data_IF_034347684692
#
_entry.id   IF_034347684692
#
_cell.length_a   1.000
_cell.length_b   1.000
_cell.length_c   1.000
_cell.angle_alpha   90.00
_cell.angle_beta   90.00
_cell.angle_gamma   90.00
#
_symmetry.space_group_name_H-M   'P 1'
#
loop_
_entity.id
_entity.type
_entity.pdbx_description
1 polymer ?
#
# COMPACT_ATOMS: atom_id res chain seq x y z
N UNK A 1 -27.77 -22.67 12.86
CA UNK A 1 -28.66 -21.53 13.30
C UNK A 1 -27.93 -20.10 13.35
N UNK A 2 -29.12 -19.40 13.02
CA UNK A 2 -28.64 -17.72 13.05
C UNK A 2 -30.04 -16.97 13.02
N UNK A 3 -30.24 -15.84 13.24
CA UNK A 3 -30.92 -14.69 13.62
C UNK A 3 -31.60 -14.49 12.55
N UNK A 4 -32.98 -13.56 12.24
CA UNK A 4 -33.67 -13.32 10.91
C UNK A 4 -33.47 -11.69 11.69
N UNK A 5 -33.27 -11.50 12.64
CA UNK A 5 -33.44 -9.87 12.61
C UNK A 5 -32.57 -9.80 14.45
N UNK A 6 -31.53 -8.95 14.87
CA UNK A 6 -30.97 -8.72 15.64
C UNK A 6 -31.67 -6.66 16.24
N UNK A 7 -31.86 -7.10 17.58
CA UNK A 7 -32.69 -6.29 18.38
C UNK A 7 -31.85 -5.74 19.18
N UNK A 8 -30.97 -4.45 19.12
CA UNK A 8 -30.19 -4.22 20.59
C UNK A 8 -30.82 -2.95 21.05
N UNK A 9 -31.21 -3.55 22.36
CA UNK A 9 -31.96 -2.85 23.58
C UNK A 9 -30.99 -1.76 24.35
N UNK A 10 -31.34 -0.19 24.06
CA UNK A 10 -30.24 0.58 24.51
C UNK A 10 -30.97 1.99 25.01
N UNK A 11 -31.24 1.98 26.22
CA UNK A 11 -32.80 2.86 26.71
C UNK A 11 -31.89 4.14 27.38
N UNK A 12 -31.02 4.21 27.67
CA UNK A 12 -30.30 5.62 27.55
C UNK A 12 -29.57 6.29 26.55
N UNK A 13 -28.88 7.60 26.63
CA UNK A 13 -28.34 8.11 25.20
C UNK A 13 -26.73 7.63 25.35
N UNK A 14 -26.17 6.88 26.04
CA UNK A 14 -24.79 6.73 26.28
C UNK A 14 -24.57 5.75 25.55
N UNK A 15 -25.34 4.73 25.76
CA UNK A 15 -25.68 3.39 25.48
C UNK A 15 -25.65 3.44 24.01
N UNK A 16 -26.72 4.07 23.62
CA UNK A 16 -27.06 4.33 22.06
C UNK A 16 -25.79 4.62 21.45
N UNK A 17 -24.93 6.07 22.04
CA UNK A 17 -23.88 6.56 21.04
C UNK A 17 -23.02 5.57 21.01
N UNK A 18 -22.75 4.71 22.01
CA UNK A 18 -21.85 3.40 21.64
C UNK A 18 -21.90 2.10 21.09
N UNK A 19 -22.99 2.14 20.73
CA UNK A 19 -23.54 0.97 19.72
C UNK A 19 -23.94 2.01 17.96
N UNK A 20 -24.02 2.86 18.11
CA UNK A 20 -24.45 3.40 17.00
C UNK A 20 -23.86 3.42 15.53
N UNK A 21 -22.13 3.40 15.54
CA UNK A 21 -21.17 2.78 14.72
C UNK A 21 -21.13 1.81 14.60
N UNK A 22 -21.72 1.08 15.33
CA UNK A 22 -21.75 -0.77 14.82
C UNK A 22 -22.36 -0.82 14.11
N UNK A 23 -23.71 -0.27 14.30
CA UNK A 23 -24.81 -0.79 13.92
C UNK A 23 -24.69 -0.11 12.82
N UNK A 24 -24.31 1.00 12.73
CA UNK A 24 -24.61 2.02 11.20
C UNK A 24 -23.43 1.16 10.12
N UNK A 25 -22.51 0.46 11.01
CA UNK A 25 -21.28 -0.35 9.98
C UNK A 25 -22.43 -1.85 9.44
N UNK A 26 -22.59 -2.45 10.36
CA UNK A 26 -23.86 -3.55 10.11
C UNK A 26 -24.76 -3.47 8.97
N UNK A 27 -25.46 -2.13 9.37
CA UNK A 27 -26.27 -1.72 7.89
C UNK A 27 -26.13 -1.76 6.88
N UNK A 28 -24.69 -1.30 6.51
CA UNK A 28 -24.24 -0.75 4.90
C UNK A 28 -23.81 -2.16 5.02
N UNK A 29 -22.99 -2.92 5.29
CA UNK A 29 -22.75 -4.30 5.13
C UNK A 29 -23.24 -5.71 4.24
N UNK A 30 -24.86 -4.67 5.33
CA UNK A 30 -26.87 -5.45 4.40
C UNK A 30 -27.04 -5.31 3.37
N UNK A 31 -26.92 -3.62 3.45
CA UNK A 31 -27.40 -2.80 2.01
C UNK A 31 -26.18 -3.07 1.26
N UNK A 32 -25.23 -3.59 1.14
CA UNK A 32 -24.42 -4.20 0.35
C UNK A 32 -25.22 -5.58 -0.41
N UNK A 33 -25.93 -6.46 0.72
CA UNK A 33 -26.89 -7.96 0.61
C UNK A 33 -27.84 -7.69 -0.29
N UNK A 34 -28.42 -9.02 -0.36
CA UNK A 34 -30.03 -8.83 -0.46
C UNK A 34 -30.96 -8.73 0.62
N UNK A 35 -30.14 -8.10 1.64
CA UNK A 35 -31.19 -8.43 3.13
C UNK A 35 -31.12 -6.63 3.09
N UNK A 36 -32.51 -6.21 4.05
CA UNK A 36 -32.95 -5.23 4.50
C UNK A 36 -32.05 -4.83 5.55
N UNK A 37 -31.67 -4.03 5.84
CA UNK A 37 -30.66 -2.98 6.91
C UNK A 37 -31.64 -3.52 7.96
N UNK A 38 -32.73 -2.89 7.89
CA UNK A 38 -33.52 -3.16 9.14
C UNK A 38 -33.61 -3.79 10.22
N UNK A 39 -32.70 -5.36 9.46
CA UNK A 39 -32.56 -6.23 10.58
C UNK A 39 -31.90 -6.84 11.55
N UNK A 40 -31.02 -4.99 11.50
CA UNK A 40 -30.20 -4.87 12.80
C UNK A 40 -30.38 -3.24 13.68
N UNK A 41 -30.85 -3.60 14.51
CA UNK A 41 -31.98 -2.06 14.88
C UNK A 41 -31.30 -2.05 16.70
N UNK A 42 -31.26 -0.67 16.88
CA UNK A 42 -31.02 -0.53 18.09
C UNK A 42 -32.38 -0.23 18.18
N UNK A 43 -33.08 -0.22 19.99
CA UNK A 43 -34.82 -0.21 20.16
C UNK A 43 -34.63 0.39 21.40
N UNK A 44 -35.79 0.56 21.71
CA UNK A 44 -35.67 1.27 23.16
C UNK A 44 -36.82 0.02 23.80
N UNK A 45 -37.20 0.13 25.22
CA UNK A 45 -37.41 -1.14 25.60
C UNK A 45 -39.45 -1.10 25.23
N UNK A 46 -39.81 0.04 24.62
CA UNK A 46 -41.40 0.08 24.59
C UNK A 46 -41.41 -0.26 22.70
N UNK A 47 -40.49 0.02 22.22
CA UNK A 47 -40.77 -0.80 20.48
C UNK A 47 -40.57 -1.96 20.77
N UNK A 48 -40.08 -3.23 21.78
CA UNK A 48 -39.89 -4.06 21.61
C UNK A 48 -40.97 -5.08 21.46
N UNK A 49 -42.23 -4.82 21.36
CA UNK A 49 -43.52 -5.02 21.13
C UNK A 49 -44.26 -5.38 20.02
N UNK A 50 -43.11 -4.96 18.71
CA UNK A 50 -43.50 -5.03 17.58
C UNK A 50 -42.92 -6.40 16.88
N UNK A 51 -44.00 -6.62 16.04
CA UNK A 51 -43.48 -8.09 15.44
C UNK A 51 -41.89 -7.94 14.33
N UNK A 52 -41.28 -8.86 14.52
CA UNK A 52 -40.00 -9.08 13.92
C UNK A 52 -39.83 -9.04 12.73
N UNK A 53 -39.42 -8.91 11.43
CA UNK A 53 -39.05 -9.16 10.03
C UNK A 53 -38.36 -9.86 10.20
N UNK A 54 -39.21 -11.01 9.31
CA UNK A 54 -38.54 -12.72 8.89
C UNK A 54 -38.02 -12.90 7.51
N UNK A 55 -38.07 -11.92 7.00
CA UNK A 55 -38.10 -11.77 5.32
C UNK A 55 -36.12 -11.94 5.21
N UNK A 56 -35.78 -12.59 3.95
CA UNK A 56 -34.07 -13.09 3.71
C UNK A 56 -33.35 -13.99 4.58
N UNK A 57 -34.00 -15.46 5.13
CA UNK A 57 -32.85 -16.64 5.98
C UNK A 57 -32.22 -16.69 4.63
N UNK A 58 -31.11 -17.17 4.73
CA UNK A 58 -30.22 -18.13 4.21
C UNK A 58 -30.61 -19.37 4.87
N UNK A 59 -31.45 -20.25 3.59
CA UNK A 59 -31.09 -21.49 3.81
C UNK A 59 -30.25 -22.85 3.91
N UNK A 60 -29.30 -22.55 3.67
CA UNK A 60 -27.84 -23.00 3.50
C UNK A 60 -27.02 -22.31 4.69
N UNK A 61 -26.84 -23.76 5.77
CA UNK A 61 -26.01 -23.15 7.50
C UNK A 61 -24.09 -23.53 7.13
N UNK A 62 -23.81 -22.09 7.12
CA UNK A 62 -22.53 -21.69 6.79
C UNK A 62 -21.70 -22.17 7.90
N UNK A 63 -20.29 -22.65 7.68
CA UNK A 63 -19.48 -22.86 8.99
C UNK A 63 -18.60 -21.70 9.00
N UNK A 64 -18.86 -21.06 10.08
CA UNK A 64 -17.72 -20.03 10.60
C UNK A 64 -16.64 -20.27 11.30
N UNK A 65 -15.37 -20.29 10.56
CA UNK A 65 -14.14 -20.50 10.67
C UNK A 65 -13.31 -19.16 10.41
N UNK A 66 -12.35 -18.87 11.64
CA UNK A 66 -11.60 -18.27 11.72
C UNK A 66 -11.24 -17.05 12.59
N UNK A 67 -11.01 -16.00 12.15
CA UNK A 67 -10.86 -14.66 13.17
C UNK A 67 -12.53 -13.86 12.92
N UNK A 68 -12.53 -12.62 13.95
CA UNK A 68 -13.68 -11.83 13.71
C UNK A 68 -13.77 -11.52 12.22
N UNK A 69 -12.39 -11.38 11.64
CA UNK A 69 -12.80 -10.67 10.37
C UNK A 69 -13.01 -11.31 8.79
N UNK A 70 -12.82 -12.75 9.25
CA UNK A 70 -13.04 -14.04 8.67
C UNK A 70 -14.89 -14.80 8.92
N UNK A 71 -15.16 -14.75 9.94
CA UNK A 71 -16.39 -14.82 10.30
C UNK A 71 -17.05 -13.60 9.69
N UNK A 72 -16.58 -12.22 9.69
CA UNK A 72 -17.78 -11.29 9.04
C UNK A 72 -17.84 -11.11 7.48
N UNK A 73 -16.20 -11.66 6.72
CA UNK A 73 -16.94 -11.68 5.43
C UNK A 73 -16.86 -13.37 5.08
N UNK A 74 -17.47 -14.05 5.25
CA UNK A 74 -17.69 -15.10 5.06
C UNK A 74 -19.48 -15.31 5.28
N UNK A 75 -19.72 -14.40 6.72
CA UNK A 75 -21.11 -14.06 6.83
C UNK A 75 -22.11 -13.71 5.82
N UNK A 76 -21.16 -12.25 5.47
CA UNK A 76 -21.65 -11.12 4.59
C UNK A 76 -21.91 -11.95 3.44
N UNK A 77 -20.36 -12.67 2.70
CA UNK A 77 -20.94 -13.33 1.69
C UNK A 77 -21.90 -14.47 1.42
N UNK A 78 -22.18 -15.18 2.05
CA UNK A 78 -23.41 -16.18 2.19
C UNK A 78 -24.88 -15.35 2.35
N UNK A 79 -24.63 -14.41 2.80
CA UNK A 79 -25.98 -13.26 2.52
C UNK A 79 -26.33 -12.76 1.14
N UNK A 80 -24.85 -12.61 0.43
CA UNK A 80 -25.27 -12.31 -1.02
C UNK A 80 -24.85 -13.20 -2.00
N UNK A 81 -26.08 -13.46 -2.94
CA UNK A 81 -25.96 -14.64 -3.77
C UNK A 81 -24.68 -14.30 -5.03
N UNK A 82 -24.73 -12.93 -5.36
CA UNK A 82 -23.37 -12.50 -6.24
C UNK A 82 -23.08 -11.20 -5.79
N UNK A 83 -22.07 -11.11 -5.35
CA UNK A 83 -21.49 -9.30 -5.16
C UNK A 83 -20.13 -9.12 -6.28
N UNK A 84 -20.63 -8.58 -7.12
CA UNK A 84 -20.00 -8.37 -8.76
C UNK A 84 -18.90 -7.24 -7.78
N UNK A 85 -19.31 -6.20 -7.07
CA UNK A 85 -18.24 -4.78 -6.52
C UNK A 85 -18.08 -4.73 -5.13
N UNK A 86 -17.41 -4.11 -4.79
CA UNK A 86 -17.04 -4.04 -3.04
C UNK A 86 -17.80 -3.21 -2.68
N UNK A 87 -18.64 -3.43 -1.78
CA UNK A 87 -19.69 -2.94 -0.53
C UNK A 87 -19.25 -2.02 0.05
N UNK A 88 -19.31 -0.51 -0.34
CA UNK A 88 -19.28 0.74 0.13
C UNK A 88 -19.18 0.66 1.79
N UNK A 89 -18.66 1.29 2.52
CA UNK A 89 -18.39 1.56 4.02
C UNK A 89 -18.26 2.85 4.10
N UNK A 90 -19.14 3.53 5.87
CA UNK A 90 -19.05 4.50 6.06
C UNK A 90 -17.74 4.90 6.30
N UNK A 91 -17.16 6.27 6.44
CA UNK A 91 -15.98 6.64 6.94
C UNK A 91 -15.76 5.89 8.57
N UNK A 92 -14.46 5.75 8.87
CA UNK A 92 -14.26 5.27 9.90
C UNK A 92 -14.43 3.44 9.92
N UNK A 93 -14.99 3.04 9.17
CA UNK A 93 -14.73 1.53 8.83
C UNK A 93 -13.60 0.98 8.85
N UNK A 94 -13.32 0.01 9.97
CA UNK A 94 -12.15 -0.73 9.74
C UNK A 94 -11.66 -1.97 8.77
N UNK A 95 -12.63 -1.94 7.56
CA UNK A 95 -12.74 -2.42 6.49
C UNK A 95 -12.46 -1.47 4.97
N UNK A 96 -11.32 -1.65 3.93
CA UNK A 96 -11.10 -0.78 3.08
C UNK A 96 -10.00 -1.12 2.44
N UNK A 97 -10.21 -0.17 1.37
CA UNK A 97 -8.70 -0.46 0.29
C UNK A 97 -8.33 1.00 0.16
N UNK A 98 -7.14 0.99 -0.77
CA UNK A 98 -6.84 2.25 -0.68
C UNK A 98 -6.27 2.61 -2.22
N UNK A 99 -6.48 3.90 -2.57
CA UNK A 99 -5.85 4.11 -3.80
C UNK A 99 -4.78 4.97 -3.88
N UNK A 100 -3.77 4.63 -4.93
CA UNK A 100 -2.32 5.33 -5.28
C UNK A 100 -2.93 6.11 -6.27
N UNK A 101 -2.55 7.74 -6.53
CA UNK A 101 -2.33 8.43 -7.72
C UNK A 101 -1.06 7.74 -8.46
N UNK A 102 -0.86 7.41 -9.34
CA UNK A 102 0.07 6.86 -10.17
C UNK A 102 1.30 7.94 -10.70
N UNK A 103 0.12 9.20 -10.80
CA UNK A 103 0.99 10.71 -11.36
C UNK A 103 1.83 11.20 -9.59
N UNK A 104 1.68 10.80 -8.92
CA UNK A 104 2.50 11.43 -7.46
C UNK A 104 3.02 10.51 -6.86
N UNK A 105 3.22 9.28 -7.24
CA UNK A 105 3.48 7.69 -6.58
C UNK A 105 4.86 8.21 -6.84
N UNK A 106 5.73 8.05 -6.10
CA UNK A 106 7.49 8.17 -6.51
C UNK A 106 7.98 6.50 -6.22
N UNK A 107 7.29 5.44 -5.70
CA UNK A 107 7.73 4.26 -5.54
C UNK A 107 8.81 4.17 -4.36
N UNK A 108 9.22 5.26 -3.21
CA UNK A 108 9.35 5.02 -2.20
C UNK A 108 9.44 3.97 -1.41
N UNK A 109 7.89 3.15 -1.15
CA UNK A 109 8.12 2.12 -0.37
C UNK A 109 7.65 2.83 1.60
N UNK A 110 7.63 4.22 1.73
CA UNK A 110 7.53 4.26 3.21
C UNK A 110 5.88 4.10 3.52
N UNK A 111 4.72 3.76 2.53
CA UNK A 111 3.63 3.00 3.26
C UNK A 111 4.02 1.61 3.51
N UNK A 112 4.60 1.00 2.90
CA UNK A 112 4.92 -0.67 3.03
C UNK A 112 5.85 -0.99 4.32
N UNK A 113 6.91 0.04 4.22
CA UNK A 113 7.71 0.01 5.73
C UNK A 113 6.89 0.69 6.96
N UNK A 114 5.79 0.86 7.07
CA UNK A 114 4.92 1.41 7.95
C UNK A 114 3.64 0.59 8.33
N UNK A 115 3.03 0.09 7.41
CA UNK A 115 2.38 -0.72 7.04
C UNK A 115 2.22 -1.74 8.76
N UNK A 116 1.39 -1.86 9.91
CA UNK A 116 1.15 -2.66 11.09
C UNK A 116 0.70 -3.87 10.50
N UNK A 117 0.40 -4.21 9.72
CA UNK A 117 -0.78 -5.40 9.41
C UNK A 117 -0.31 -6.09 8.26
N UNK A 118 0.65 -5.73 7.55
CA UNK A 118 1.62 -6.00 6.41
C UNK A 118 0.73 -5.82 5.53
N UNK A 119 -0.65 -5.33 5.44
CA UNK A 119 -1.88 -5.11 4.01
C UNK A 119 -0.68 -4.62 2.76
N UNK A 120 0.26 -3.88 2.82
CA UNK A 120 1.04 -3.22 1.70
C UNK A 120 2.24 -4.29 1.81
N UNK A 121 2.29 -4.58 0.03
CA UNK A 121 3.51 -5.38 0.51
C UNK A 121 4.64 -4.67 -0.54
N UNK A 122 6.05 -5.00 -0.93
CA UNK A 122 6.42 -4.55 -2.24
C UNK A 122 6.91 -6.17 -2.53
N UNK A 123 7.12 -5.77 -4.29
CA UNK A 123 7.64 -7.16 -5.19
C UNK A 123 9.07 -7.38 -5.40
N UNK A 124 9.80 -8.18 -5.31
CA UNK A 124 11.46 -8.28 -5.08
C UNK A 124 12.35 -8.25 -6.30
N UNK A 125 11.73 -8.33 -7.73
CA UNK A 125 12.08 -8.22 -8.57
C UNK A 125 11.79 -6.86 -9.45
N UNK A 126 10.40 -6.46 -9.07
CA UNK A 126 10.37 -4.62 -9.72
C UNK A 126 10.08 -3.84 -8.99
N UNK A 127 9.71 -2.30 -8.68
CA UNK A 127 9.60 -1.48 -7.81
C UNK A 127 7.95 -1.95 -7.86
N UNK A 128 7.27 -2.06 -6.83
CA UNK A 128 5.77 -2.35 -6.92
C UNK A 128 5.08 -2.40 -5.92
N UNK A 129 4.15 -1.49 -5.37
CA UNK A 129 3.57 -1.30 -4.18
C UNK A 129 2.31 -2.24 -4.45
N UNK A 130 2.07 -3.45 -3.21
CA UNK A 130 1.51 -4.70 -3.69
C UNK A 130 0.45 -4.67 -2.15
N UNK A 131 -1.33 -4.63 -2.32
CA UNK A 131 -1.71 -4.93 -1.22
C UNK A 131 -2.77 -5.85 -1.45
N UNK A 132 -3.24 -5.48 0.21
CA UNK A 132 -3.82 -7.21 0.48
C UNK A 132 -4.85 -6.64 1.41
N UNK A 133 -6.55 -6.68 0.84
CA UNK A 133 -7.57 -6.03 1.56
C UNK A 133 -8.12 -6.39 3.14
N UNK A 134 -7.97 -7.91 2.49
CA UNK A 134 -8.39 -8.51 4.00
C UNK A 134 -7.55 -8.20 5.06
N UNK A 135 -6.14 -7.32 4.96
CA UNK A 135 -5.27 -7.57 6.16
C UNK A 135 -5.48 -5.85 6.58
N UNK A 136 -5.93 -5.01 5.44
CA UNK A 136 -5.96 -3.75 6.09
C UNK A 136 -6.82 -3.46 6.84
N UNK A 137 -6.97 -2.36 7.93
CA UNK A 137 -7.52 -2.10 8.90
C UNK A 137 -8.10 -0.46 9.10
N UNK A 138 -7.40 0.05 7.74
CA UNK A 138 -7.60 1.60 7.53
C UNK A 138 -7.52 2.66 8.80
N UNK A 139 -6.09 1.99 9.18
CA UNK A 139 -5.41 3.23 9.97
C UNK A 139 -5.17 4.61 9.67
N UNK A 140 -5.07 4.47 8.31
CA UNK A 140 -4.48 5.82 7.82
C UNK A 140 -2.98 6.27 8.02
N UNK A 141 -1.98 5.48 8.26
CA UNK A 141 -0.70 5.69 8.67
C UNK A 141 -0.21 5.89 6.76
N UNK A 142 -0.63 5.01 5.91
CA UNK A 142 0.09 4.74 4.43
C UNK A 142 -0.42 6.49 4.31
N UNK A 143 -1.33 7.17 4.13
CA UNK A 143 -2.34 8.19 3.93
C UNK A 143 -0.96 9.43 4.44
N UNK A 144 -0.97 9.31 5.66
CA UNK A 144 -0.20 10.51 6.66
C UNK A 144 1.70 10.32 6.78
N UNK A 145 2.06 9.12 6.28
CA UNK A 145 3.44 8.76 5.90
C UNK A 145 3.63 9.32 4.54
N UNK A 146 2.97 9.17 3.42
CA UNK A 146 3.18 9.22 2.26
C UNK A 146 3.71 10.94 1.74
N UNK A 147 5.07 11.11 1.52
CA UNK A 147 5.64 12.60 1.39
C UNK A 147 4.91 13.42 0.23
N UNK A 148 4.44 12.60 -1.00
CA UNK A 148 3.56 13.44 -2.24
C UNK A 148 2.46 13.54 -2.39
N UNK A 149 1.75 13.09 -0.78
CA UNK A 149 -0.16 12.46 -0.47
C UNK A 149 -0.79 11.78 -1.79
N UNK A 150 -0.18 10.88 -2.16
CA UNK A 150 -0.41 10.36 -3.42
C UNK A 150 -1.41 8.93 -3.10
N UNK A 151 -1.66 8.24 -1.60
CA UNK A 151 -2.53 7.45 -0.96
C UNK A 151 -4.09 8.21 -0.42
N UNK A 152 -5.11 7.64 -0.65
CA UNK A 152 -6.59 8.21 -0.28
C UNK A 152 -6.80 6.14 0.25
N UNK A 153 -7.59 7.02 1.62
CA UNK A 153 -8.49 5.77 2.08
C UNK A 153 -9.50 5.81 1.43
N UNK A 154 -10.27 4.07 0.74
CA UNK A 154 -11.39 3.83 0.40
C UNK A 154 -12.13 3.11 1.63
N UNK A 155 -13.09 3.65 2.16
CA UNK A 155 -13.84 2.39 2.82
C UNK A 155 -14.73 1.83 2.19
N UNK A 156 -14.33 0.40 1.92
CA UNK A 156 -15.36 -0.67 1.03
C UNK A 156 -14.76 -2.09 2.05
N UNK A 157 -15.80 -3.16 1.74
CA UNK A 157 -15.66 -4.67 1.65
C UNK A 157 -15.87 -5.45 0.57
N UNK A 158 -15.19 -5.30 0.04
CA UNK A 158 -14.55 -6.67 -0.44
C UNK A 158 -14.47 -8.25 0.10
N UNK A 159 -15.51 -9.56 -0.75
CA UNK A 159 -16.11 -10.39 0.16
C UNK A 159 -15.12 -11.32 -0.94
N UNK A 160 -14.85 -10.98 -1.97
CA UNK A 160 -14.32 -12.01 -2.89
C UNK A 160 -12.91 -12.24 -2.68
N UNK A 161 -12.12 -13.74 -3.72
CA UNK A 161 -11.02 -14.11 -3.29
C UNK A 161 -10.34 -13.33 -3.74
N UNK A 162 -10.46 -11.94 -4.48
CA UNK A 162 -9.36 -11.24 -4.68
C UNK A 162 -9.13 -10.41 -3.31
N UNK A 163 -9.63 -10.20 -2.62
CA UNK A 163 -9.25 -9.30 -1.59
C UNK A 163 -8.22 -10.07 -0.48
N UNK A 164 -8.16 -11.75 -0.25
CA UNK A 164 -7.88 -12.38 0.24
C UNK A 164 -6.09 -12.27 -0.57
N UNK A 165 -5.89 -12.05 -1.80
CA UNK A 165 -4.57 -11.97 -2.45
C UNK A 165 -3.90 -10.73 -2.50
N UNK A 166 -2.35 -10.48 -2.54
CA UNK A 166 -2.33 -9.22 -2.93
C UNK A 166 -1.82 -9.21 -4.30
N UNK A 167 -2.41 -8.06 -4.40
CA UNK A 167 -2.48 -7.27 -5.94
C UNK A 167 -2.10 -6.02 -6.12
N UNK A 168 -1.39 -6.09 -7.32
CA UNK A 168 -0.45 -4.67 -7.57
C UNK A 168 -1.50 -3.62 -7.46
N UNK A 169 -1.23 -2.13 -6.57
CA UNK A 169 -1.89 -0.76 -6.99
C UNK A 169 -1.05 -0.17 -7.93
N UNK A 170 0.31 -0.27 -7.59
CA UNK A 170 0.80 0.60 -8.75
C UNK A 170 2.37 0.40 -8.73
N UNK A 171 3.05 -0.02 -9.31
CA UNK A 171 4.45 0.00 -10.24
C UNK A 171 4.65 0.14 -11.54
N UNK A 172 6.44 0.14 -11.58
CA UNK A 172 6.68 0.84 -12.85
C UNK A 172 7.72 -0.44 -13.45
N UNK A 173 8.74 -0.45 -14.48
CA UNK A 173 9.71 -1.26 -15.25
C UNK A 173 10.84 -0.70 -14.14
N UNK A 174 11.85 -1.61 -13.80
CA UNK A 174 13.08 -1.12 -13.22
C UNK A 174 13.80 -0.38 -14.48
N UNK A 175 14.86 0.48 -13.61
CA UNK A 175 15.52 1.15 -14.31
C UNK A 175 16.81 0.02 -14.35
N UNK A 176 17.04 0.20 -16.07
CA UNK A 176 18.47 -0.75 -16.16
C UNK A 176 19.99 -0.07 -16.02
N UNK A 177 20.91 -0.36 -15.14
CA UNK A 177 21.98 -0.25 -15.03
C UNK A 177 22.85 0.29 -16.38
N UNK A 178 22.84 1.12 -16.95
CA UNK A 178 23.49 1.26 -18.66
C UNK A 178 24.63 0.78 -19.09
N UNK A 179 25.72 -0.04 -17.91
CA UNK A 179 26.78 -0.10 -17.96
C UNK A 179 26.99 -1.84 -17.72
N UNK A 180 25.91 -2.44 -16.96
CA UNK A 180 25.57 -4.06 -17.53
C UNK A 180 24.43 -4.34 -17.27
N UNK A 181 23.42 -3.50 -17.59
CA UNK A 181 21.88 -4.15 -17.44
C UNK A 181 21.19 -4.21 -16.21
N UNK A 182 21.68 -4.56 -15.32
CA UNK A 182 21.21 -4.79 -13.65
C UNK A 182 20.42 -4.45 -13.40
N UNK A 183 18.50 -4.73 -13.42
CA UNK A 183 17.79 -3.50 -12.42
C UNK A 183 18.05 -3.41 -11.18
N UNK A 184 18.02 -1.90 -10.89
CA UNK A 184 18.15 -1.52 -9.47
C UNK A 184 17.37 -0.42 -8.95
N UNK A 185 16.73 0.36 -10.12
CA UNK A 185 15.43 1.44 -8.96
C UNK A 185 14.44 1.69 -10.33
N UNK A 186 13.70 2.51 -9.30
CA UNK A 186 12.65 2.78 -10.08
C UNK A 186 12.98 4.34 -11.24
N UNK A 187 12.50 3.82 -12.72
CA UNK A 187 12.52 4.50 -13.66
C UNK A 187 11.99 6.39 -13.24
N UNK A 188 11.17 6.59 -12.67
CA UNK A 188 10.45 7.75 -13.12
C UNK A 188 11.31 8.74 -12.15
N UNK A 189 12.17 8.05 -10.53
CA UNK A 189 12.90 8.62 -9.83
C UNK A 189 14.28 8.83 -10.29
N UNK A 190 14.65 7.85 -11.01
CA UNK A 190 15.97 7.92 -11.65
C UNK A 190 16.12 9.14 -12.40
N UNK A 191 14.93 9.32 -13.78
CA UNK A 191 14.99 10.51 -14.70
C UNK A 191 14.87 11.76 -13.73
N UNK A 192 13.56 12.06 -12.70
CA UNK A 192 13.61 13.00 -12.04
C UNK A 192 14.66 13.39 -11.22
N UNK A 193 15.81 12.54 -11.01
CA UNK A 193 16.88 12.84 -9.91
C UNK A 193 18.11 13.31 -11.15
N UNK A 194 18.14 13.00 -12.38
CA UNK A 194 18.89 13.69 -13.32
C UNK A 194 18.32 14.83 -13.67
N UNK A 195 17.22 14.58 -14.28
CA UNK A 195 16.82 16.29 -14.52
C UNK A 195 16.79 17.45 -13.54
N UNK A 196 17.33 17.13 -12.36
CA UNK A 196 17.23 18.18 -11.14
C UNK A 196 18.47 18.36 -11.00
N UNK A 197 19.31 17.39 -11.16
CA UNK A 197 20.88 17.21 -10.70
C UNK A 197 21.55 17.92 -12.15
N UNK A 198 21.11 17.86 -13.62
CA UNK A 198 21.86 18.21 -14.60
C UNK A 198 21.77 19.84 -14.37
N UNK A 199 23.19 20.07 -15.04
CA UNK A 199 23.66 21.20 -14.89
C UNK A 199 23.22 22.62 -13.64
N UNK A 200 22.19 22.20 -12.52
CA UNK A 200 21.92 23.04 -11.04
C UNK A 200 23.55 23.19 -10.48
N UNK A 201 24.23 21.32 -10.34
CA UNK A 201 24.98 21.39 -9.13
C UNK A 201 26.72 21.56 -9.79
N UNK A 202 27.55 22.42 -9.12
CA UNK A 202 28.84 22.25 -9.82
C UNK A 202 29.18 21.64 -9.98
N UNK A 203 29.14 20.19 -9.16
CA UNK A 203 29.43 18.56 -9.52
C UNK A 203 28.98 17.89 -11.42
N UNK A 204 27.66 18.05 -10.98
CA UNK A 204 27.38 17.92 -12.41
C UNK A 204 27.65 18.56 -13.49
N UNK A 205 28.22 19.58 -13.91
CA UNK A 205 28.22 20.91 -14.80
C UNK A 205 29.51 20.13 -15.33
N UNK A 206 29.58 20.24 -16.38
CA UNK A 206 30.47 20.14 -17.67
C UNK A 206 31.00 18.84 -17.38
N UNK A 207 30.34 17.91 -16.51
CA UNK A 207 31.25 16.61 -16.21
C UNK A 207 30.42 14.90 -16.48
N UNK A 208 30.93 13.84 -17.02
CA UNK A 208 30.18 12.90 -17.27
C UNK A 208 29.31 12.17 -15.67
N UNK A 209 29.52 12.86 -14.61
CA UNK A 209 29.17 12.23 -13.26
C UNK A 209 27.65 12.02 -13.40
N UNK A 210 26.75 12.73 -14.13
CA UNK A 210 25.56 12.03 -14.57
C UNK A 210 25.30 10.79 -14.78
N UNK A 211 26.09 10.82 -15.57
CA UNK A 211 26.18 8.94 -15.82
C UNK A 211 26.11 7.92 -14.41
N UNK A 212 26.72 8.35 -13.06
CA UNK A 212 27.08 7.43 -12.27
C UNK A 212 25.52 7.14 -11.69
N UNK A 213 24.90 8.31 -12.12
CA UNK A 213 23.49 8.14 -11.21
C UNK A 213 22.44 6.97 -11.94
N UNK A 214 22.51 7.20 -12.88
CA UNK A 214 21.95 6.03 -13.96
C UNK A 214 22.82 4.19 -14.20
N UNK A 215 23.46 4.33 -12.81
CA UNK A 215 24.74 3.15 -12.66
C UNK A 215 23.93 2.03 -11.60
N UNK A 216 24.18 1.08 -11.23
CA UNK A 216 23.69 0.00 -10.32
C UNK A 216 25.36 0.65 -9.26
N UNK A 217 24.81 -0.17 -7.82
CA UNK A 217 25.86 0.57 -6.86
C UNK A 217 27.15 -0.42 -6.85
N UNK A 218 27.45 -0.89 -7.48
CA UNK A 218 29.01 -1.99 -7.96
C UNK A 218 29.39 -1.57 -9.39
N UNK A 219 28.94 -0.73 -10.41
CA UNK A 219 28.94 -0.33 -11.47
C UNK A 219 29.72 1.29 -10.82
N UNK A 220 28.37 1.82 -10.62
CA UNK A 220 29.11 3.16 -9.97
C UNK A 220 29.97 3.13 -9.19
N UNK A 221 30.21 2.69 -8.26
CA UNK A 221 31.56 2.33 -7.61
C UNK A 221 33.22 2.00 -8.38
N UNK A 222 32.19 0.84 -9.03
CA UNK A 222 33.58 0.81 -9.90
C UNK A 222 34.27 1.90 -11.34
N UNK A 223 33.54 2.59 -11.67
CA UNK A 223 33.58 3.70 -12.28
C UNK A 223 34.39 5.19 -11.72
N UNK A 224 33.80 5.12 -10.30
CA UNK A 224 33.95 6.31 -9.46
C UNK A 224 36.30 6.15 -9.63
N UNK A 225 36.13 4.93 -8.64
CA UNK A 225 37.56 4.07 -8.51
C UNK A 225 38.43 4.46 -9.95
N UNK A 226 38.30 4.00 -11.01
CA UNK A 226 39.29 3.67 -12.19
C UNK A 226 38.30 4.28 -13.20
N UNK A 227 37.80 5.39 -13.05
CA UNK A 227 37.47 6.84 -13.90
C UNK A 227 39.10 7.70 -13.90
N UNK A 228 39.07 8.57 -14.95
CA UNK A 228 40.41 9.43 -15.45
C UNK A 228 40.03 10.55 -14.02
N UNK A 229 39.34 11.15 -13.34
CA UNK A 229 38.49 11.93 -12.36
C UNK A 229 39.03 11.07 -10.80
N UNK A 230 39.58 9.91 -11.16
CA UNK A 230 39.42 8.96 -9.43
C UNK A 230 39.92 9.95 -8.38
N UNK A 231 39.49 10.11 -7.11
CA UNK A 231 39.84 10.83 -6.30
C UNK A 231 40.98 10.06 -5.28
N UNK A 232 41.67 8.96 -5.91
CA UNK A 232 42.66 8.32 -5.00
C UNK A 232 43.62 7.55 -6.42
N UNK A 233 43.16 8.24 -7.78
CA UNK A 233 44.35 7.99 -8.43
C UNK A 233 45.75 8.89 -8.24
N UNK A 234 46.81 8.07 -8.33
CA UNK A 234 48.16 8.30 -8.23
C UNK A 234 48.64 8.86 -9.18
N UNK A 235 48.97 10.04 -9.25
CA UNK A 235 50.06 10.34 -10.39
C UNK A 235 50.87 9.75 -11.18
N UNK A 236 51.49 10.08 -12.75
CA UNK A 236 51.96 9.15 -13.47
C UNK A 236 53.32 9.05 -12.31
N UNK A 237 54.14 7.63 -11.97
CA UNK A 237 54.82 7.29 -11.14
C UNK A 237 56.16 8.27 -11.73
N UNK A 238 56.54 8.86 -10.61
CA UNK A 238 57.58 9.91 -10.81
C UNK A 238 58.90 8.77 -11.59
N UNK A 239 59.86 9.25 -12.51
CA UNK A 239 60.49 8.85 -13.82
C UNK A 239 62.06 8.02 -12.15
N UNK A 240 61.95 7.10 -12.80
CA UNK A 240 63.14 6.10 -11.83
C UNK A 240 64.52 7.48 -12.50
N UNK A 241 64.85 7.96 -11.43
CA UNK A 241 66.30 8.75 -11.53
C UNK A 241 67.11 7.62 -11.59
N UNK A 242 67.84 8.04 -12.98
CA UNK A 242 68.96 6.94 -13.44
C UNK A 242 70.65 7.83 -13.40
N UNK A 243 71.59 7.03 -13.60
CA UNK A 243 72.59 7.23 -13.43
C UNK A 243 73.21 8.35 -14.12
N UNK A 244 72.61 8.49 -15.15
CA UNK A 244 72.95 10.14 -16.40
C UNK A 244 72.11 11.38 -15.47
N UNK A 245 71.11 11.25 -14.89
CA UNK A 245 70.50 12.15 -14.12
C UNK A 245 71.71 12.97 -12.80
N UNK A 246 73.21 11.82 -12.44
CA UNK A 246 73.99 12.87 -11.50
C UNK A 246 75.10 12.78 -12.02
N UNK A 247 74.95 12.61 -13.17
CA UNK A 247 76.41 12.87 -14.54
C UNK A 247 75.89 14.19 -15.18
N UNK A 248 74.67 15.17 -15.21
CA UNK A 248 74.50 16.40 -15.65
C UNK A 248 73.91 17.17 -14.09
N UNK A 249 74.85 17.20 -13.20
CA UNK A 249 74.54 18.22 -12.05
C UNK A 249 76.00 18.61 -12.01
#
# INVERSE_FOLDING_TARGET
AGYAEVLILADNELDRRAVTAEVELAQAMLKGTHNSPSRVRVISAIELCDAGDNAGRVSDPVLLVGGRRDITRVTVAAMSDKIEEPIPLPVGAPYGAIEIDSDKCTLCLACVSLCPTGALGDHPDRPEVQFTENACVQCGICESTCPETAITLKPQLDVSKAALSARALHGEEPFECIKCGTPFGVASTINRIVEKLENQHWMYKNSDNVQLIKMCDDCRVKSQFHGDNAPMAAGERPRVRTSDDYLDS
#
